data_IF_019478141321
#
_entry.id   IF_019478141321
#
_cell.length_a   1.000
_cell.length_b   1.000
_cell.length_c   1.000
_cell.angle_alpha   90.00
_cell.angle_beta   90.00
_cell.angle_gamma   90.00
#
_symmetry.space_group_name_H-M   'P 1'
#
loop_
_entity.id
_entity.type
_entity.pdbx_description
1 polymer ?
#
# COMPACT_ATOMS: atom_id res chain seq x y z
N UNK A 1 6.00 6.77 -21.39
CA UNK A 1 7.32 5.75 -20.97
C UNK A 1 7.39 4.37 -20.13
N UNK A 2 7.51 3.74 -21.26
CA UNK A 2 6.38 2.17 -20.68
C UNK A 2 8.04 1.55 -19.64
N UNK A 3 8.29 1.53 -18.55
CA UNK A 3 9.18 0.76 -17.87
C UNK A 3 9.57 -0.20 -18.28
N UNK A 4 10.57 -0.89 -18.37
CA UNK A 4 10.78 -2.72 -18.20
C UNK A 4 11.45 -2.67 -17.60
N UNK A 5 10.38 -3.82 -16.70
CA UNK A 5 10.99 -4.40 -15.38
C UNK A 5 12.05 -5.68 -15.73
N UNK A 6 12.40 -6.15 -15.33
CA UNK A 6 12.96 -7.51 -15.12
C UNK A 6 12.42 -8.59 -14.57
N UNK A 7 12.24 -9.61 -15.80
CA UNK A 7 11.23 -10.98 -15.47
C UNK A 7 11.05 -11.66 -14.15
N UNK A 8 12.36 -11.49 -13.52
CA UNK A 8 12.47 -12.16 -12.10
C UNK A 8 12.84 -11.12 -10.71
N UNK A 9 12.51 -11.34 -9.73
CA UNK A 9 13.50 -10.08 -8.78
C UNK A 9 14.82 -10.23 -8.95
N UNK A 10 15.65 -9.52 -8.92
CA UNK A 10 17.05 -9.64 -9.34
C UNK A 10 17.92 -9.74 -8.16
N UNK A 11 17.26 -9.94 -6.95
CA UNK A 11 18.41 -10.80 -5.88
C UNK A 11 17.76 -11.77 -5.84
N UNK A 12 17.62 -13.09 -6.50
CA UNK A 12 17.53 -13.90 -6.61
C UNK A 12 18.81 -14.81 -6.40
N UNK A 13 19.59 -14.43 -5.61
CA UNK A 13 20.67 -15.43 -4.96
C UNK A 13 20.38 -16.16 -3.39
N UNK A 14 19.76 -17.11 -3.65
CA UNK A 14 19.39 -18.08 -1.94
C UNK A 14 20.34 -17.06 -0.88
N UNK A 15 19.51 -16.28 -0.54
CA UNK A 15 20.52 -15.50 0.55
C UNK A 15 20.78 -16.46 1.44
N UNK A 16 21.87 -16.79 1.78
CA UNK A 16 22.25 -17.41 2.93
C UNK A 16 21.70 -16.29 4.64
N UNK A 17 20.44 -16.31 4.76
CA UNK A 17 19.49 -15.29 5.29
C UNK A 17 20.67 -15.11 7.17
N UNK A 18 21.62 -15.95 7.15
CA UNK A 18 22.33 -16.42 8.28
C UNK A 18 23.41 -15.32 8.42
N UNK A 19 24.06 -14.29 7.50
CA UNK A 19 25.34 -14.47 7.16
C UNK A 19 25.05 -12.13 7.16
N UNK A 20 24.01 -11.43 6.72
CA UNK A 20 24.03 -10.17 6.70
C UNK A 20 22.80 -9.29 6.95
N UNK A 21 22.55 -9.06 8.04
CA UNK A 21 21.23 -8.10 8.36
C UNK A 21 21.33 -7.01 7.33
N UNK A 22 21.73 -6.21 6.70
CA UNK A 22 21.55 -5.22 5.77
C UNK A 22 20.86 -5.87 4.27
N UNK A 23 21.40 -7.05 4.04
CA UNK A 23 21.25 -7.75 3.09
C UNK A 23 19.88 -8.22 3.22
N UNK A 24 19.80 -8.84 4.43
CA UNK A 24 17.87 -9.16 4.61
C UNK A 24 16.92 -8.18 4.33
N UNK A 25 17.31 -6.75 5.24
CA UNK A 25 16.80 -5.53 5.21
C UNK A 25 16.49 -5.09 3.70
N UNK A 26 16.87 -5.07 2.71
CA UNK A 26 17.21 -4.67 1.08
C UNK A 26 16.36 -5.77 0.61
N UNK A 27 16.55 -6.78 0.90
CA UNK A 27 15.67 -8.28 0.05
C UNK A 27 14.03 -7.88 0.47
N UNK A 28 14.00 -7.75 1.58
CA UNK A 28 12.48 -7.97 2.08
C UNK A 28 11.75 -6.47 1.73
N UNK A 29 13.01 -5.45 2.02
CA UNK A 29 12.20 -4.49 1.33
C UNK A 29 11.74 -3.60 -0.09
N UNK A 30 12.68 -4.67 -0.90
CA UNK A 30 12.66 -4.34 -2.52
C UNK A 30 11.70 -5.30 -3.12
N UNK A 31 11.76 -6.68 -2.61
CA UNK A 31 10.61 -7.74 -3.04
C UNK A 31 9.22 -6.73 -3.50
N UNK A 32 8.40 -5.85 -1.87
CA UNK A 32 7.03 -5.29 -2.46
C UNK A 32 7.47 -4.24 -3.80
N UNK A 33 8.88 -3.53 -3.49
CA UNK A 33 8.28 -2.34 -4.68
C UNK A 33 8.80 -2.85 -6.10
N UNK A 34 9.61 -4.20 -6.23
CA UNK A 34 9.43 -4.61 -7.40
C UNK A 34 7.67 -5.50 -7.96
N UNK A 35 7.21 -6.16 -6.77
CA UNK A 35 5.70 -6.65 -6.98
C UNK A 35 4.55 -5.31 -7.27
N UNK A 36 4.95 -4.11 -6.08
CA UNK A 36 3.94 -3.19 -6.82
C UNK A 36 4.19 -2.30 -8.25
N UNK A 37 5.38 -2.57 -8.66
CA UNK A 37 5.70 -2.08 -9.91
C UNK A 37 5.45 -3.04 -11.05
N UNK A 38 5.29 -4.18 -10.84
CA UNK A 38 4.82 -5.30 -11.54
C UNK A 38 3.16 -5.17 -11.62
N UNK A 39 2.57 -4.67 -10.29
CA UNK A 39 1.06 -4.74 -10.12
C UNK A 39 0.57 -3.47 -11.19
N UNK A 40 1.18 -2.33 -10.80
CA UNK A 40 1.20 -1.25 -11.85
C UNK A 40 1.81 -1.69 -13.50
N UNK A 41 2.33 -2.33 -13.86
CA UNK A 41 2.37 -2.87 -15.18
C UNK A 41 1.00 -4.01 -15.43
N UNK A 42 0.82 -4.50 -14.27
CA UNK A 42 -0.47 -5.10 -14.62
C UNK A 42 -2.00 -4.21 -15.46
N UNK A 43 -1.89 -3.55 -14.59
CA UNK A 43 -3.22 -2.50 -15.22
C UNK A 43 -2.85 -1.81 -16.49
N UNK A 44 -1.58 -1.18 -16.80
CA UNK A 44 -1.18 -0.30 -18.03
C UNK A 44 -1.33 -1.20 -18.84
N UNK A 45 -0.80 -2.54 -18.96
CA UNK A 45 -0.12 -3.53 -20.30
C UNK A 45 -1.79 -4.22 -20.96
N UNK A 46 -1.89 -2.73 -21.53
CA UNK A 46 -2.96 -3.14 -22.63
C UNK A 46 -2.83 -4.58 -23.87
N UNK A 47 -1.63 -4.89 -24.05
CA UNK A 47 -0.93 -6.28 -24.67
C UNK A 47 -1.31 -7.71 -23.70
N UNK A 48 -2.40 -8.19 -23.98
CA UNK A 48 -2.68 -9.49 -23.58
C UNK A 48 -2.32 -10.20 -24.42
N UNK A 49 -1.03 -10.80 -24.01
CA UNK A 49 -0.54 -11.96 -24.76
C UNK A 49 -0.90 -13.24 -24.68
N UNK A 50 -1.75 -14.17 -25.72
CA UNK A 50 -2.39 -14.97 -25.54
C UNK A 50 -1.77 -16.34 -25.09
N UNK A 51 -0.10 -16.14 -24.73
CA UNK A 51 0.28 -17.17 -23.85
C UNK A 51 -0.13 -17.23 -22.26
N UNK A 52 0.00 -15.56 -21.63
CA UNK A 52 -0.46 -16.02 -20.38
C UNK A 52 -1.87 -15.10 -19.99
N UNK A 53 -2.62 -15.20 -19.97
CA UNK A 53 -4.46 -14.94 -19.63
C UNK A 53 -4.04 -13.94 -18.47
N UNK A 54 -4.72 -12.51 -18.18
CA UNK A 54 -4.14 -12.05 -17.37
C UNK A 54 -4.82 -12.08 -16.12
N UNK A 55 -5.77 -13.06 -15.50
CA UNK A 55 -6.04 -14.05 -14.88
C UNK A 55 -4.94 -14.43 -14.09
N UNK A 56 -3.72 -15.36 -14.94
CA UNK A 56 -3.16 -15.61 -14.18
C UNK A 56 -1.33 -14.92 -14.02
N UNK A 57 -1.54 -14.03 -14.35
CA UNK A 57 -0.81 -12.94 -13.63
C UNK A 57 -0.93 -12.39 -12.82
N UNK A 58 -2.40 -12.03 -12.71
CA UNK A 58 -2.92 -11.31 -11.21
C UNK A 58 -3.05 -12.31 -10.22
N UNK A 59 -3.40 -13.88 -10.28
CA UNK A 59 -3.42 -14.67 -9.53
C UNK A 59 -1.79 -14.50 -9.26
N UNK A 60 -0.98 -14.87 -10.04
CA UNK A 60 0.68 -14.82 -9.85
C UNK A 60 0.87 -13.76 -8.61
N UNK A 61 0.53 -12.40 -8.82
CA UNK A 61 0.96 -11.71 -8.26
C UNK A 61 0.17 -11.35 -6.49
N UNK A 62 -0.97 -12.03 -6.82
CA UNK A 62 -1.48 -11.70 -5.73
C UNK A 62 -0.91 -12.75 -4.65
N UNK A 63 -0.48 -14.04 -5.26
CA UNK A 63 0.41 -15.33 -4.44
C UNK A 63 1.91 -14.67 -3.67
N UNK A 64 2.54 -14.23 -4.68
CA UNK A 64 3.85 -13.76 -4.49
C UNK A 64 3.70 -12.87 -3.45
N UNK A 65 2.39 -11.96 -3.45
CA UNK A 65 2.34 -10.50 -2.65
C UNK A 65 1.78 -11.26 -1.05
N UNK A 66 1.31 -12.25 -0.90
CA UNK A 66 1.16 -13.17 -0.03
C UNK A 66 1.85 -14.17 1.01
N UNK A 67 2.67 -14.35 0.04
CA UNK A 67 3.66 -15.16 0.47
C UNK A 67 4.92 -14.23 1.64
N UNK A 68 5.26 -13.34 0.45
CA UNK A 68 6.13 -11.63 1.09
C UNK A 68 5.29 -11.52 2.22
N UNK A 69 4.20 -11.43 2.28
CA UNK A 69 3.81 -10.58 3.50
C UNK A 69 3.36 -12.01 4.93
N UNK A 70 3.61 -13.49 4.84
CA UNK A 70 3.56 -14.79 5.28
C UNK A 70 4.77 -14.98 5.69
N UNK A 71 5.86 -14.47 5.05
CA UNK A 71 7.21 -14.55 4.90
C UNK A 71 8.31 -13.69 5.99
N UNK A 72 7.90 -12.60 5.76
CA UNK A 72 8.53 -10.99 6.17
C UNK A 72 8.79 -11.73 7.71
N UNK A 73 10.05 -11.51 8.37
CA UNK A 73 10.97 -11.57 9.34
C UNK A 73 9.74 -10.13 10.66
N UNK A 74 10.28 -10.27 11.82
CA UNK A 74 9.65 -9.95 12.95
C UNK A 74 9.82 -8.60 12.91
N UNK A 75 11.53 -8.24 12.11
CA UNK A 75 11.49 -6.74 12.42
C UNK A 75 10.60 -5.87 10.97
N UNK A 76 10.02 -6.96 10.15
CA UNK A 76 9.19 -6.33 9.09
C UNK A 76 7.78 -6.06 9.48
N UNK A 77 7.22 -6.22 10.56
CA UNK A 77 6.11 -6.69 11.19
C UNK A 77 5.82 -5.08 12.36
N UNK A 78 4.29 -4.76 12.43
CA UNK A 78 4.23 -3.72 12.83
C UNK A 78 4.70 -4.15 14.16
N UNK A 79 5.12 -3.15 15.07
CA UNK A 79 5.74 -2.95 16.73
C UNK A 79 4.49 -2.74 17.64
N UNK A 80 3.52 -2.04 16.64
CA UNK A 80 2.00 -2.08 17.55
C UNK A 80 0.57 -2.06 16.35
N UNK A 81 -0.14 -2.49 16.60
CA UNK A 81 -1.14 -2.82 15.95
C UNK A 81 -2.68 -2.68 16.79
N UNK A 82 -3.55 -1.29 16.73
CA UNK A 82 -4.54 -1.48 17.79
C UNK A 82 -5.61 -1.10 16.68
N UNK A 83 -6.55 -2.01 16.57
CA UNK A 83 -7.51 -2.23 15.55
C UNK A 83 -8.98 -1.29 16.61
N UNK A 84 -9.27 -0.84 15.23
CA UNK A 84 -10.92 -0.46 15.78
C UNK A 84 -11.66 -0.71 16.43
N UNK A 85 -11.33 -1.19 17.43
CA UNK A 85 -12.82 -1.68 18.37
C UNK A 85 -13.96 -1.24 18.10
N UNK A 86 -15.14 -1.48 17.35
CA UNK A 86 -16.25 -0.96 16.90
C UNK A 86 -17.22 -0.38 18.15
N UNK A 87 -16.79 -0.98 19.45
CA UNK A 87 -17.53 -0.39 20.83
C UNK A 87 -16.80 0.40 21.83
N UNK A 88 -15.61 0.73 21.79
CA UNK A 88 -14.20 1.59 22.41
C UNK A 88 -13.77 2.62 21.64
N UNK A 89 -13.92 2.65 20.17
CA UNK A 89 -13.68 3.65 19.15
C UNK A 89 -14.45 4.62 19.49
N UNK A 90 -14.62 5.66 20.44
CA UNK A 90 -14.70 7.37 20.49
C UNK A 90 -14.44 7.73 18.79
N UNK A 91 -15.42 9.10 18.70
CA UNK A 91 -15.41 9.90 17.56
C UNK A 91 -14.29 10.18 16.31
N UNK A 92 -13.23 10.48 17.78
CA UNK A 92 -11.61 10.66 16.96
C UNK A 92 -10.96 9.51 16.42
N UNK A 93 -11.44 8.14 16.37
CA UNK A 93 -10.24 7.18 15.70
C UNK A 93 -11.02 6.84 14.58
N UNK A 94 -10.63 7.67 13.42
CA UNK A 94 -11.67 6.94 12.22
C UNK A 94 -10.54 5.55 10.96
N UNK A 95 -9.02 5.11 11.61
CA UNK A 95 -8.16 4.34 11.12
C UNK A 95 -7.40 3.92 12.33
N UNK A 96 -7.35 2.41 12.27
CA UNK A 96 -6.38 1.58 13.05
C UNK A 96 -5.24 2.25 13.49
N UNK A 97 -4.36 2.21 14.27
CA UNK A 97 -3.20 2.70 14.67
C UNK A 97 -1.89 1.43 14.36
N UNK A 98 -1.13 1.51 13.56
CA UNK A 98 0.05 1.02 13.15
C UNK A 98 1.66 1.76 13.29
N UNK A 99 2.43 0.94 13.71
CA UNK A 99 3.60 2.11 13.77
C UNK A 99 4.73 0.61 14.05
N UNK A 100 5.48 1.03 13.36
CA UNK A 100 6.80 0.85 12.42
C UNK A 100 7.84 1.18 13.43
N UNK A 101 8.98 -0.29 13.61
CA UNK A 101 10.34 0.08 14.31
C UNK A 101 11.18 0.63 13.17
N UNK A 102 11.14 0.64 12.28
CA UNK A 102 11.81 1.25 11.23
C UNK A 102 11.56 1.64 9.84
N UNK A 103 12.14 2.14 9.00
CA UNK A 103 11.60 2.82 7.55
C UNK A 103 11.42 1.51 6.68
N UNK A 104 12.44 0.71 7.46
CA UNK A 104 12.35 -0.27 5.76
C UNK A 104 10.85 -1.18 5.81
N UNK A 105 10.89 -1.60 7.49
CA UNK A 105 9.36 -2.47 7.63
C UNK A 105 8.30 -1.48 7.46
N UNK A 106 7.98 -0.38 7.27
CA UNK A 106 7.29 0.83 7.01
C UNK A 106 7.15 1.13 5.37
N UNK A 107 8.27 0.93 4.66
CA UNK A 107 8.25 1.07 3.02
C UNK A 107 7.67 -0.23 2.17
N UNK A 108 7.87 -1.44 2.76
CA UNK A 108 7.81 -2.85 2.70
C UNK A 108 6.22 -3.22 2.95
N UNK A 109 6.12 -3.15 3.78
CA UNK A 109 4.39 -3.11 3.98
C UNK A 109 3.56 -1.77 3.63
N UNK A 110 4.18 -0.87 3.02
CA UNK A 110 2.75 0.06 2.72
C UNK A 110 3.08 0.11 1.10
N UNK A 111 4.29 -0.60 0.41
CA UNK A 111 3.91 -1.60 -0.76
C UNK A 111 3.18 -2.51 -0.62
N UNK A 112 3.46 -3.43 0.03
CA UNK A 112 2.78 -4.17 -0.41
C UNK A 112 1.25 -4.25 -0.05
N UNK A 113 0.49 -3.49 0.85
CA UNK A 113 -0.84 -2.87 0.67
C UNK A 113 -1.44 -2.15 -0.34
N UNK A 114 -0.17 -0.75 -1.15
CA UNK A 114 -0.35 -0.62 -2.32
C UNK A 114 -0.65 -1.56 -3.23
N UNK A 115 0.23 -2.38 -3.81
CA UNK A 115 0.21 -3.65 -4.18
C UNK A 115 -1.29 -4.38 -4.85
N UNK A 116 -1.67 -4.91 -3.59
CA UNK A 116 -2.62 -5.38 -3.18
C UNK A 116 -3.81 -4.86 -2.95
N UNK A 117 -4.19 -3.22 -3.07
CA UNK A 117 -5.19 -2.62 -3.65
C UNK A 117 -4.95 -1.88 -4.77
N UNK A 118 -3.55 -1.93 -5.80
CA UNK A 118 -3.95 -1.68 -7.48
C UNK A 118 -4.43 -3.14 -7.40
N UNK A 119 -4.04 -4.17 -7.74
CA UNK A 119 -4.31 -5.71 -8.36
C UNK A 119 -5.80 -5.61 -7.96
N UNK A 120 -6.73 -5.60 -6.52
CA UNK A 120 -8.17 -6.26 -6.02
C UNK A 120 -8.62 -5.00 -6.86
N UNK A 121 -8.23 -3.98 -7.13
CA UNK A 121 -9.32 -2.84 -8.45
C UNK A 121 -9.22 -3.12 -9.50
N UNK A 122 -8.32 -3.98 -10.12
CA UNK A 122 -8.09 -4.44 -11.09
C UNK A 122 -8.34 -5.93 -11.40
N UNK A 123 -9.10 -6.44 -10.75
CA UNK A 123 -9.33 -8.26 -10.98
C UNK A 123 -9.89 -8.47 -12.07
N UNK A 124 -9.24 -9.73 -12.78
CA UNK A 124 -10.11 -10.01 -14.26
C UNK A 124 -11.28 -10.55 -13.49
N UNK A 125 -12.36 -10.82 -14.72
CA UNK A 125 -13.41 -10.72 -14.69
C UNK A 125 -13.87 -12.40 -14.58
N UNK A 126 -12.79 -13.42 -14.96
CA UNK A 126 -12.58 -14.41 -14.82
C UNK A 126 -12.26 -14.81 -13.62
N UNK A 127 -11.83 -14.56 -12.63
CA UNK A 127 -11.23 -14.78 -11.37
C UNK A 127 -13.08 -14.80 -10.27
N UNK A 128 -13.10 -15.58 -9.69
CA UNK A 128 -14.47 -15.98 -8.78
C UNK A 128 -14.10 -15.52 -7.45
N UNK A 129 -15.11 -15.28 -6.71
CA UNK A 129 -15.34 -14.64 -5.58
C UNK A 129 -15.59 -15.30 -5.00
N UNK A 130 -15.71 -16.99 -4.84
CA UNK A 130 -15.73 -18.21 -3.81
C UNK A 130 -14.15 -18.28 -3.46
N UNK A 131 -12.94 -18.58 -4.40
CA UNK A 131 -11.97 -18.69 -4.15
C UNK A 131 -11.12 -18.19 -2.78
N UNK A 132 -11.34 -16.69 -2.02
CA UNK A 132 -10.57 -15.88 -1.63
C UNK A 132 -11.31 -15.24 -0.21
N UNK A 133 -11.43 -15.96 0.82
CA UNK A 133 -11.81 -15.55 2.05
C UNK A 133 -11.15 -15.00 3.23
N UNK A 134 -10.21 -14.60 2.31
CA UNK A 134 -9.00 -13.93 3.68
C UNK A 134 -8.81 -12.71 3.76
N UNK A 135 -8.77 -11.77 4.93
CA UNK A 135 -8.90 -10.38 5.07
C UNK A 135 -8.12 -9.61 4.19
N UNK A 136 -7.00 -10.53 4.10
CA UNK A 136 -5.88 -9.80 2.40
C UNK A 136 -6.86 -9.94 0.98
N UNK A 137 -8.12 -10.09 0.84
CA UNK A 137 -8.90 -9.59 -0.37
C UNK A 137 -9.71 -9.33 -0.02
N UNK A 138 -9.70 -8.38 0.73
CA UNK A 138 -10.57 -7.00 1.29
C UNK A 138 -9.69 -5.61 0.42
N UNK A 139 -10.44 -4.84 -0.23
CA UNK A 139 -9.79 -3.22 -0.46
C UNK A 139 -9.69 -2.45 0.37
N UNK A 140 -11.00 -2.74 0.98
CA UNK A 140 -11.05 -1.65 2.45
C UNK A 140 -10.02 -1.84 3.76
N UNK A 141 -9.43 -3.19 3.87
CA UNK A 141 -8.43 -3.79 4.22
C UNK A 141 -6.83 -2.81 4.35
N UNK A 142 -6.77 -2.97 3.11
CA UNK A 142 -5.55 -2.35 2.12
C UNK A 142 -5.89 -1.02 2.29
N UNK A 143 -6.59 -0.18 1.79
CA UNK A 143 -6.76 1.41 2.48
C UNK A 143 -6.79 2.01 3.72
N UNK A 144 -7.58 1.27 4.68
CA UNK A 144 -7.20 1.50 5.64
C UNK A 144 -5.90 1.26 6.51
N UNK A 145 -5.66 0.47 5.88
CA UNK A 145 -3.73 0.38 6.29
C UNK A 145 -2.78 1.03 5.78
N UNK A 146 -3.09 1.13 4.76
CA UNK A 146 -2.06 2.63 3.81
C UNK A 146 -2.02 3.50 4.24
N UNK A 147 -3.59 4.26 4.90
CA UNK A 147 -3.79 5.21 5.50
C UNK A 147 -3.48 5.37 7.10
N UNK A 148 -3.31 4.06 7.61
CA UNK A 148 -3.10 4.30 9.19
C UNK A 148 -1.31 4.38 9.06
N UNK A 149 -0.89 3.48 8.07
CA UNK A 149 0.16 3.66 7.99
C UNK A 149 1.14 4.92 7.63
N UNK A 150 0.18 6.17 6.58
CA UNK A 150 0.82 7.36 6.80
C UNK A 150 0.76 8.36 7.43
N UNK A 151 -0.35 8.08 8.60
CA UNK A 151 -1.10 8.98 9.62
C UNK A 151 -0.02 8.53 10.74
N UNK A 152 0.04 7.71 11.00
CA UNK A 152 0.56 7.26 13.00
C UNK A 152 2.41 7.19 12.12
N UNK A 153 2.93 7.52 11.07
CA UNK A 153 4.26 7.04 10.88
C UNK A 153 4.88 8.78 10.50
N UNK A 154 4.56 9.73 10.82
CA UNK A 154 4.26 10.88 10.24
C UNK A 154 5.76 11.54 10.57
N UNK A 155 6.50 11.20 10.81
CA UNK A 155 8.17 12.39 11.04
C UNK A 155 8.72 12.15 9.64
N UNK A 156 9.68 13.17 9.84
CA UNK A 156 9.69 13.82 7.83
C UNK A 156 10.56 12.56 7.56
N UNK A 157 11.31 11.79 8.24
CA UNK A 157 12.11 10.77 7.53
C UNK A 157 11.08 9.96 7.48
N UNK A 158 10.46 9.19 7.44
CA UNK A 158 9.18 8.60 7.07
C UNK A 158 8.53 8.22 6.36
N UNK A 159 8.75 9.98 5.40
CA UNK A 159 7.95 10.19 4.42
C UNK A 159 9.12 10.05 3.14
N UNK A 160 8.60 8.92 2.05
CA UNK A 160 9.46 9.13 0.63
C UNK A 160 8.02 9.02 -0.67
N UNK A 161 8.39 9.10 -1.36
CA UNK A 161 7.41 10.14 -2.92
C UNK A 161 6.52 8.55 -3.21
N UNK A 162 7.22 6.95 -2.55
CA UNK A 162 6.20 5.78 -2.97
C UNK A 162 4.99 5.83 -1.58
N UNK A 163 5.38 6.53 -0.05
CA UNK A 163 4.37 6.90 0.74
C UNK A 163 3.42 7.55 0.28
N UNK A 164 3.85 8.63 -0.06
CA UNK A 164 2.88 9.74 -0.53
C UNK A 164 1.59 8.99 -1.78
N UNK A 165 2.22 8.69 -2.54
CA UNK A 165 2.04 8.15 -3.70
C UNK A 165 1.06 7.22 -3.29
N UNK A 166 0.81 5.83 -2.31
CA UNK A 166 0.64 5.42 -1.90
C UNK A 166 -0.83 5.43 -1.14
N UNK A 167 -0.38 6.99 0.39
CA UNK A 167 -1.39 7.34 0.92
C UNK A 167 -2.72 8.41 -0.28
N UNK A 168 -1.72 9.18 -1.16
CA UNK A 168 -3.26 9.95 -2.35
C UNK A 168 -4.17 8.09 -2.78
N UNK A 169 -3.39 7.12 -3.24
CA UNK A 169 -4.26 6.09 -3.65
C UNK A 169 -5.38 5.57 -2.89
N UNK A 170 -5.18 5.29 -1.46
CA UNK A 170 -6.01 5.15 -0.68
C UNK A 170 -7.07 6.10 0.01
N UNK A 171 -6.55 7.75 -0.32
CA UNK A 171 -6.91 8.34 0.12
C UNK A 171 -8.82 8.88 -0.94
N UNK A 172 -8.56 8.56 -1.65
CA UNK A 172 -9.41 8.49 -3.18
C UNK A 172 -10.86 7.16 -2.29
N UNK A 173 -10.52 6.38 -1.42
CA UNK A 173 -11.45 5.78 -1.23
C UNK A 173 -12.06 5.65 0.17
N UNK A 174 -11.89 6.83 0.72
CA UNK A 174 -12.52 7.41 1.95
C UNK A 174 -13.81 7.81 1.74
N UNK A 175 -14.94 7.52 2.09
CA UNK A 175 -16.13 7.51 1.94
C UNK A 175 -16.61 8.48 3.64
N UNK A 176 -16.24 8.06 4.44
CA UNK A 176 -16.33 8.69 5.34
C UNK A 176 -16.14 10.15 5.96
N UNK A 177 -16.79 11.30 6.04
CA UNK A 177 -16.36 12.33 6.65
C UNK A 177 -15.44 12.09 7.69
N UNK A 178 -15.35 11.33 8.72
CA UNK A 178 -13.91 11.43 9.53
C UNK A 178 -12.79 11.10 9.17
N UNK A 179 -12.67 10.12 7.87
CA UNK A 179 -11.80 9.49 7.62
C UNK A 179 -11.26 11.04 6.38
N UNK A 180 -12.03 11.56 5.90
CA UNK A 180 -11.84 12.66 4.76
C UNK A 180 -10.85 13.80 5.55
N UNK A 181 -11.55 13.77 6.64
CA UNK A 181 -10.71 15.09 7.65
C UNK A 181 -9.69 14.46 8.49
N UNK A 182 -9.48 13.65 8.76
CA UNK A 182 -7.96 12.84 8.87
C UNK A 182 -6.96 12.85 7.94
N UNK A 183 -7.29 12.23 6.57
CA UNK A 183 -6.66 12.21 5.03
C UNK A 183 -5.92 14.13 4.72
N UNK A 184 -7.51 14.92 5.12
CA UNK A 184 -6.49 15.95 4.92
C UNK A 184 -5.71 16.97 5.93
N UNK A 185 -6.26 16.33 7.08
CA UNK A 185 -5.22 17.10 7.96
C UNK A 185 -3.47 16.30 7.97
N UNK A 186 -3.57 14.84 7.88
CA UNK A 186 -2.25 14.38 7.27
C UNK A 186 -1.77 14.73 6.03
N UNK A 187 -2.23 14.82 5.05
CA UNK A 187 -1.58 15.87 4.18
C UNK A 187 -1.08 17.14 4.11
N UNK A 188 -1.80 17.84 4.85
CA UNK A 188 -1.28 19.36 5.38
C UNK A 188 0.00 19.17 6.25
N UNK A 189 -0.06 18.09 6.87
CA UNK A 189 1.28 18.02 8.10
C UNK A 189 2.18 17.49 7.21
N UNK A 190 2.28 16.70 6.02
CA UNK A 190 3.27 16.17 5.15
C UNK A 190 3.78 17.77 4.70
N UNK A 191 3.15 18.87 3.79
CA UNK A 191 3.46 19.49 3.37
C UNK A 191 4.86 20.77 4.50
N UNK A 192 4.16 20.44 5.98
CA UNK A 192 4.55 21.13 7.13
C UNK A 192 5.98 20.70 7.37
N UNK A 193 5.77 19.15 7.20
CA UNK A 193 7.30 18.46 7.81
C UNK A 193 8.45 18.14 6.76
N UNK A 194 8.13 17.96 5.21
CA UNK A 194 8.85 17.72 4.21
C UNK A 194 9.13 19.06 3.37
N UNK A 195 7.75 20.03 3.09
CA UNK A 195 7.88 20.59 1.95
C UNK A 195 7.11 21.01 0.55
N UNK A 196 6.98 19.39 0.96
CA UNK A 196 6.44 18.61 -0.47
C UNK A 196 4.78 19.75 -1.13
N UNK A 197 4.64 19.91 -2.26
CA UNK A 197 2.91 20.77 -2.68
C UNK A 197 2.41 19.60 -2.68
N UNK A 198 1.49 19.54 -1.82
CA UNK A 198 0.27 18.18 -1.96
C UNK A 198 -1.19 18.98 -2.17
N UNK A 199 -1.35 20.41 -2.91
CA UNK A 199 -2.14 21.28 -3.01
C UNK A 199 -3.40 20.55 -4.54
N UNK A 200 -2.48 20.09 -5.12
CA UNK A 200 -3.19 19.43 -6.47
C UNK A 200 -3.81 18.31 -5.88
N UNK A 201 -2.60 17.44 -4.74
CA UNK A 201 -3.69 16.33 -4.38
C UNK A 201 -4.91 16.75 -3.41
N UNK A 202 -4.76 17.58 -2.73
CA UNK A 202 -5.47 17.96 -1.88
C UNK A 202 -7.11 18.49 -2.50
N UNK A 203 -6.81 19.09 -3.48
CA UNK A 203 -7.69 19.82 -4.23
C UNK A 203 -8.64 18.64 -4.95
N UNK A 204 -7.71 17.70 -5.77
CA UNK A 204 -8.14 16.19 -6.18
C UNK A 204 -9.02 15.82 -5.41
N UNK A 205 -9.08 15.40 -3.84
CA UNK A 205 -9.60 14.56 -3.26
C UNK A 205 -10.50 15.32 -2.99
N UNK A 206 -10.73 16.63 -2.57
CA UNK A 206 -11.99 17.17 -2.13
C UNK A 206 -12.56 17.48 -3.38
N UNK A 207 -12.52 17.36 -4.57
CA UNK A 207 -13.33 16.94 -5.93
C UNK A 207 -14.14 15.63 -5.79
N UNK A 208 -13.15 14.75 -5.69
CA UNK A 208 -13.52 13.72 -5.18
C UNK A 208 -14.25 12.94 -4.63
N UNK A 209 -14.37 13.68 -3.24
CA UNK A 209 -15.37 13.61 -2.18
C UNK A 209 -16.26 14.59 -2.36
N UNK A 210 -16.84 15.36 -3.25
CA UNK A 210 -17.54 16.30 -3.47
C UNK A 210 -18.01 17.46 -2.52
N UNK A 211 -16.66 17.46 -1.62
CA UNK A 211 -16.46 18.63 -0.78
C UNK A 211 -16.24 20.28 -1.01
N UNK A 212 -16.43 20.53 -2.78
CA UNK A 212 -16.67 21.50 -2.93
C UNK A 212 -18.14 22.52 -3.20
N UNK A 213 -18.55 22.24 -2.30
CA UNK A 213 -19.73 23.10 -2.40
C UNK A 213 -19.67 23.62 -0.63
N UNK A 214 -19.04 23.67 -0.01
CA UNK A 214 -19.44 24.49 1.05
C UNK A 214 -18.13 25.49 1.65
N UNK A 215 -17.83 26.26 0.11
CA UNK A 215 -17.00 27.71 0.80
C UNK A 215 -17.48 29.07 0.12
#
# INVERSE_FOLDING_TARGET
>A
MRMQLPPSFPYFTQVDLVADPFEMVFFYAYRPLWLCARAIQFVHNEEVSPDRPPFHIWIQLVEELQQWYGERPREFEPMLEIEMDDQLAGPERSFPVILFANGASLFGNQLYHTAMLILLHNRPRTARIADFRSVAMSPLWHTQRICSIALHNDRRECWDPCLLASFALAARRMTHESQQHEVVRGLERIHTVTGWNVKNCLHSLRVEWCLLDET
#
